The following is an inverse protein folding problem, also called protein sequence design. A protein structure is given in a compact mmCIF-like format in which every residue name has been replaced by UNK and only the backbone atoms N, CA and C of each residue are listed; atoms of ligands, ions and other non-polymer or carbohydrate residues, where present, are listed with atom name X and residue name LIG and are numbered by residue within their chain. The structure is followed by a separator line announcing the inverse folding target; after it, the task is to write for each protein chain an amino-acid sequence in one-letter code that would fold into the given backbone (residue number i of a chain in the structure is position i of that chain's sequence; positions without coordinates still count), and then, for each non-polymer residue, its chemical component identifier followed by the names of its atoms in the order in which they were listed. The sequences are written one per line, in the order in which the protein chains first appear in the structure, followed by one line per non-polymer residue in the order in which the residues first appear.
data_IF_087906631592
#
_entry.id   IF_087906631592
#
_cell.length_a   1.000
_cell.length_b   1.000
_cell.length_c   1.000
_cell.angle_alpha   90.00
_cell.angle_beta   90.00
_cell.angle_gamma   90.00
#
_symmetry.space_group_name_H-M   'P 1'
#
loop_
_entity.id
_entity.type
_entity.pdbx_description
1 polymer ?
#
# COMPACT_ATOMS: atom_id res chain seq x y z
N UNK A 1 -6.89 -6.82 16.01
CA UNK A 1 -7.20 -6.25 14.67
C UNK A 1 -6.57 -4.76 15.61
N UNK A 2 -5.32 -4.17 14.23
CA UNK A 2 -4.97 -2.91 14.45
C UNK A 2 -5.83 -1.97 15.05
N UNK A 3 -6.70 -1.78 14.33
CA UNK A 3 -8.07 -0.46 15.01
C UNK A 3 -8.42 -0.90 16.10
N UNK A 4 -8.66 -2.20 16.67
CA UNK A 4 -9.02 -2.66 18.13
C UNK A 4 -8.38 -2.34 19.21
N UNK A 5 -7.35 -2.16 18.95
CA UNK A 5 -6.44 -2.07 20.52
C UNK A 5 -5.62 0.06 19.97
N UNK A 6 -6.24 -0.12 19.08
CA UNK A 6 -5.94 1.66 19.11
C UNK A 6 -6.90 2.57 18.65
N UNK A 7 -8.37 2.60 19.10
CA UNK A 7 -9.57 3.15 18.78
C UNK A 7 -9.34 4.50 18.40
N UNK A 8 -8.03 5.39 19.28
CA UNK A 8 -8.28 7.18 18.49
C UNK A 8 -7.32 7.11 17.47
N UNK A 9 -6.55 5.92 17.24
CA UNK A 9 -5.94 5.81 15.66
C UNK A 9 -6.59 6.44 14.71
N UNK A 10 -6.33 7.03 13.63
CA UNK A 10 -6.63 6.94 12.23
C UNK A 10 -5.90 6.14 11.54
N UNK A 11 -6.72 5.03 10.24
CA UNK A 11 -6.06 4.49 9.55
C UNK A 11 -5.95 4.77 8.70
N UNK A 12 -4.79 4.81 7.80
CA UNK A 12 -4.53 5.58 6.34
C UNK A 12 -3.92 4.09 5.44
N UNK A 13 -3.76 4.17 4.61
CA UNK A 13 -3.63 2.56 3.59
C UNK A 13 -3.77 2.99 2.40
N UNK A 14 -2.37 3.01 2.25
CA UNK A 14 -1.89 3.01 1.06
C UNK A 14 -1.30 1.78 0.11
N UNK A 15 -1.93 1.37 -0.90
CA UNK A 15 -1.45 -0.47 -1.47
C UNK A 15 -1.04 -0.20 -2.76
N UNK A 16 0.25 0.23 -3.02
CA UNK A 16 0.82 0.01 -4.36
C UNK A 16 2.52 0.03 -4.19
N UNK A 17 2.63 -0.61 -4.55
CA UNK A 17 4.28 -0.87 -5.25
C UNK A 17 4.73 -0.75 -6.85
N UNK A 18 4.43 0.43 -7.41
CA UNK A 18 4.42 1.17 -8.44
C UNK A 18 5.50 0.21 -9.66
N UNK A 19 7.23 0.55 -9.18
CA UNK A 19 8.54 -0.38 -9.96
C UNK A 19 7.91 -1.94 -9.73
N UNK A 20 6.78 -2.59 -8.90
CA UNK A 20 6.42 -4.10 -9.24
C UNK A 20 5.29 -4.10 -10.15
N UNK A 21 4.83 -3.21 -11.32
CA UNK A 21 3.19 -2.45 -11.74
C UNK A 21 2.09 -2.68 -10.45
N UNK A 22 2.06 -2.63 -8.90
CA UNK A 22 0.80 -2.35 -8.42
C UNK A 22 0.43 -1.27 -7.80
N UNK A 23 -0.54 -0.92 -8.33
CA UNK A 23 -1.67 0.31 -7.46
C UNK A 23 -2.83 0.50 -7.81
N UNK A 24 -3.05 1.89 -6.77
CA UNK A 24 -4.59 1.44 -6.37
C UNK A 24 -5.42 2.66 -7.32
N UNK A 25 -6.58 3.11 -7.91
CA UNK A 25 -7.06 3.70 -9.04
C UNK A 25 -8.37 3.52 -8.76
N UNK A 26 -9.23 5.09 -8.38
CA UNK A 26 -10.49 4.77 -8.37
C UNK A 26 -11.21 3.61 -7.17
N UNK A 27 -9.91 3.43 -5.92
CA UNK A 27 -10.06 2.69 -5.59
C UNK A 27 -9.77 1.31 -5.55
N UNK A 28 -9.94 0.98 -6.71
CA UNK A 28 -9.77 -0.83 -7.27
C UNK A 28 -8.16 -1.11 -6.84
N UNK A 29 -7.88 -1.83 -7.10
CA UNK A 29 -6.84 -2.55 -7.02
C UNK A 29 -5.79 -3.14 -8.28
N UNK A 30 -4.57 -3.07 -9.05
CA UNK A 30 -4.46 -2.95 -10.26
C UNK A 30 -2.90 -3.97 -9.64
N UNK A 31 -2.56 -5.09 -10.84
CA UNK A 31 -1.40 -5.70 -10.62
C UNK A 31 -1.01 -5.80 -12.36
N UNK A 32 0.29 -4.99 -12.77
CA UNK A 32 0.66 -5.82 -14.09
C UNK A 32 -0.49 -5.03 -14.51
N UNK A 33 -1.14 -3.95 -14.85
CA UNK A 33 -2.16 -3.38 -16.06
C UNK A 33 -3.28 -4.22 -15.87
N UNK A 34 -3.57 -5.13 -14.62
CA UNK A 34 -4.98 -5.87 -14.81
C UNK A 34 -5.28 -5.81 -13.09
N UNK A 35 -7.05 -5.38 -13.41
CA UNK A 35 -7.55 -5.66 -12.57
C UNK A 35 -7.40 -6.67 -11.20
N UNK A 36 -7.44 -6.67 -10.26
CA UNK A 36 -6.61 -7.86 -9.01
C UNK A 36 -7.57 -9.11 -9.33
N UNK A 37 -8.88 -9.01 -9.29
CA UNK A 37 -9.18 -10.63 -9.81
C UNK A 37 -8.96 -11.11 -11.30
N UNK A 38 -8.53 -10.36 -12.04
CA UNK A 38 -7.92 -10.88 -13.18
C UNK A 38 -6.49 -10.85 -13.19
N UNK A 39 -5.82 -10.66 -12.19
CA UNK A 39 -3.99 -10.72 -12.05
C UNK A 39 -3.68 -12.01 -12.25
N UNK A 40 -2.08 -12.10 -11.62
CA UNK A 40 -1.43 -12.99 -11.33
C UNK A 40 -2.08 -13.68 -9.99
N UNK A 41 -2.30 -12.81 -9.21
CA UNK A 41 -3.12 -13.39 -7.49
C UNK A 41 -4.62 -14.13 -7.75
N UNK A 42 -5.17 -13.92 -9.01
CA UNK A 42 -6.42 -14.92 -9.18
C UNK A 42 -6.18 -16.23 -9.06
N UNK A 43 -5.05 -16.78 -9.60
CA UNK A 43 -4.25 -18.05 -9.17
C UNK A 43 -4.03 -18.36 -7.82
N UNK A 44 -4.19 -17.71 -6.96
CA UNK A 44 -3.78 -17.69 -5.69
C UNK A 44 -4.81 -19.45 -4.78
N UNK A 45 -4.04 -20.27 -4.84
CA UNK A 45 -4.61 -21.60 -4.30
C UNK A 45 -5.82 -21.38 -2.77
N UNK A 46 -5.19 -20.37 -2.13
CA UNK A 46 -5.84 -20.46 -1.21
C UNK A 46 -6.65 -19.44 -0.76
N UNK A 47 -6.29 -18.41 -1.12
CA UNK A 47 -7.43 -16.95 -1.22
C UNK A 47 -7.24 -16.32 -2.28
N UNK A 48 -7.91 -16.74 -3.54
CA UNK A 48 -8.08 -16.00 -4.87
C UNK A 48 -8.71 -14.89 -4.31
N UNK A 49 -8.71 -13.84 -4.77
CA UNK A 49 -9.10 -12.55 -4.69
C UNK A 49 -10.42 -12.35 -5.69
N UNK A 50 -11.16 -11.87 -5.21
CA UNK A 50 -13.11 -12.13 -5.94
C UNK A 50 -13.40 -10.57 -6.23
N UNK A 51 -12.78 -9.76 -5.47
CA UNK A 51 -12.85 -8.19 -5.61
C UNK A 51 -11.41 -6.83 -5.99
N UNK A 52 -12.14 -6.37 -6.85
CA UNK A 52 -10.62 -5.44 -6.43
C UNK A 52 -10.52 -3.98 -5.66
N UNK A 53 -12.25 -3.33 -5.49
CA UNK A 53 -12.25 -2.76 -4.69
C UNK A 53 -12.09 -2.62 -3.70
N UNK A 54 -10.85 -1.88 -2.82
CA UNK A 54 -10.44 -1.94 -1.66
C UNK A 54 -11.49 -1.46 -0.53
N UNK A 55 -11.96 -0.82 -0.59
CA UNK A 55 -13.18 -0.23 0.36
C UNK A 55 -14.30 -1.15 0.79
N UNK A 56 -14.38 -1.83 0.04
CA UNK A 56 -15.75 -3.44 0.02
C UNK A 56 -14.54 -4.56 0.68
N UNK A 57 -13.45 -4.55 0.21
CA UNK A 57 -12.81 -6.19 1.03
C UNK A 57 -12.62 -5.47 2.16
N UNK A 58 -12.25 -4.56 2.36
CA UNK A 58 -11.56 -4.26 3.86
C UNK A 58 -13.15 -3.92 4.71
N UNK A 59 -14.41 -3.66 4.12
CA UNK A 59 -15.49 -3.55 4.84
C UNK A 59 -15.99 -5.11 5.42
N UNK A 60 -15.53 -6.30 4.62
CA UNK A 60 -15.64 -7.46 5.24
C UNK A 60 -14.91 -7.85 6.48
N UNK A 61 -13.68 -7.16 6.72
CA UNK A 61 -13.41 -7.47 7.57
C UNK A 61 -13.71 -6.52 8.98
N UNK A 62 -14.21 -4.96 8.88
CA UNK A 62 -14.07 -4.43 9.92
C UNK A 62 -16.08 -3.76 10.06
N UNK A 63 -15.94 -3.37 11.34
CA UNK A 63 -17.45 -2.06 11.41
C UNK A 63 -16.88 -0.48 11.38
N UNK A 64 -15.89 -0.67 10.69
CA UNK A 64 -15.06 1.08 10.96
C UNK A 64 -15.91 1.58 9.53
N UNK A 65 -16.12 2.90 9.33
CA UNK A 65 -16.37 3.84 8.33
C UNK A 65 -15.12 3.40 7.40
N UNK A 66 -14.97 3.19 6.53
CA UNK A 66 -13.48 3.59 5.21
C UNK A 66 -14.30 4.86 4.57
N UNK A 67 -13.21 5.23 3.75
CA UNK A 67 -13.87 6.43 3.08
C UNK A 67 -12.29 6.22 2.00
N UNK A 68 -12.56 6.93 0.86
CA UNK A 68 -11.77 7.15 -0.58
C UNK A 68 -10.88 7.86 -0.81
N UNK A 69 -9.82 8.33 -0.98
CA UNK A 69 -9.53 9.58 -0.95
C UNK A 69 -9.00 9.18 -2.68
N UNK A 70 -9.64 9.64 -3.95
CA UNK A 70 -9.01 9.41 -5.00
C UNK A 70 -7.92 9.78 -5.86
N UNK A 71 -7.91 9.42 -6.99
CA UNK A 71 -6.46 10.24 -7.23
C UNK A 71 -6.34 11.36 -8.05
N UNK A 72 -7.87 11.90 -8.31
CA UNK A 72 -8.02 13.11 -8.58
C UNK A 72 -8.14 14.20 -7.81
N UNK A 73 -8.06 13.82 -6.65
CA UNK A 73 -7.74 14.25 -5.05
C UNK A 73 -6.70 14.62 -4.76
N UNK A 74 -6.23 13.57 -4.86
CA UNK A 74 -4.74 13.18 -4.55
C UNK A 74 -3.67 14.24 -4.96
N UNK A 75 -4.26 13.98 -6.65
CA UNK A 75 -3.20 14.77 -8.21
C UNK A 75 -3.63 16.24 -7.92
N UNK A 76 -4.62 16.71 -7.82
CA UNK A 76 -5.68 18.21 -7.94
C UNK A 76 -6.37 18.45 -7.05
N UNK A 77 -6.38 18.16 -6.16
CA UNK A 77 -7.47 18.46 -5.27
C UNK A 77 -6.64 19.05 -4.05
N UNK A 78 -7.40 19.22 -2.93
CA UNK A 78 -7.09 20.04 -1.76
C UNK A 78 -6.93 18.37 -0.67
N UNK A 79 -5.88 17.80 -0.61
CA UNK A 79 -5.93 15.95 -0.12
C UNK A 79 -6.55 16.70 1.59
N UNK A 80 -6.00 17.32 1.98
CA UNK A 80 -5.86 18.12 3.33
C UNK A 80 -7.81 18.18 3.81
N UNK A 81 -7.75 19.37 3.17
CA UNK A 81 -9.43 19.42 3.54
C UNK A 81 -10.23 17.93 3.46
N UNK A 82 -9.83 17.44 2.07
CA UNK A 82 -10.76 16.12 1.79
C UNK A 82 -10.40 15.05 2.43
N UNK A 83 -9.64 14.84 3.30
CA UNK A 83 -9.23 13.97 4.57
C UNK A 83 -9.91 14.55 5.71
N UNK A 84 -9.57 15.49 6.19
CA UNK A 84 -10.86 16.45 7.26
C UNK A 84 -11.84 15.99 7.00
N UNK A 85 -12.93 16.38 5.51
CA UNK A 85 -13.85 16.28 5.75
C UNK A 85 -14.43 14.24 5.87
N UNK A 86 -13.80 13.64 5.22
CA UNK A 86 -14.54 12.18 5.48
C UNK A 86 -14.01 11.60 7.16
N UNK A 87 -12.95 12.64 7.43
CA UNK A 87 -12.97 12.31 9.26
C UNK A 87 -14.37 12.70 9.93
N UNK A 88 -14.65 13.90 9.59
CA UNK A 88 -16.08 14.78 9.87
C UNK A 88 -17.40 14.09 9.66
N UNK A 89 -16.91 12.93 8.81
CA UNK A 89 -18.34 12.08 8.54
C UNK A 89 -18.26 10.54 8.94
N UNK A 90 -17.15 10.31 10.30
CA UNK A 90 -17.27 9.11 10.64
C UNK A 90 -16.15 8.35 10.35
N UNK A 91 -15.70 8.94 8.95
CA UNK A 91 -14.34 7.46 8.30
C UNK A 91 -12.89 7.69 9.45
N UNK A 92 -12.49 5.94 9.88
CA UNK A 92 -11.89 6.10 10.62
C UNK A 92 -11.00 5.48 9.82
N UNK A 93 -11.11 4.82 8.89
CA UNK A 93 -9.95 4.13 7.55
C UNK A 93 -10.02 4.87 6.52
N UNK A 94 -9.45 5.62 6.02
CA UNK A 94 -8.80 5.96 4.97
C UNK A 94 -8.15 5.16 4.07
N UNK A 95 -8.77 4.95 2.56
CA UNK A 95 -8.01 4.50 1.55
C UNK A 95 -7.30 5.45 0.25
N UNK A 96 -6.04 5.75 0.27
CA UNK A 96 -5.93 6.39 -0.83
C UNK A 96 -5.50 5.47 -2.20
N UNK A 97 -6.06 6.42 -2.92
CA UNK A 97 -5.31 6.21 -4.48
C UNK A 97 -3.71 6.29 -4.66
N UNK A 98 -3.04 5.68 -5.37
CA UNK A 98 -1.48 6.23 -5.62
C UNK A 98 -1.18 5.09 -6.92
N UNK A 99 -0.62 5.80 -7.46
CA UNK A 99 0.10 5.08 -9.23
C UNK A 99 1.46 5.30 -9.12
N UNK A 100 1.87 6.32 -8.42
CA UNK A 100 3.78 6.60 -8.56
C UNK A 100 3.88 6.91 -6.94
N UNK A 101 4.92 6.41 -6.93
CA UNK A 101 5.90 6.61 -5.21
C UNK A 101 5.91 8.29 -5.35
N UNK A 102 5.20 9.12 -6.27
CA UNK A 102 4.96 10.53 -6.13
C UNK A 102 3.93 10.48 -5.65
N UNK A 103 3.24 10.04 -5.78
CA UNK A 103 1.96 10.24 -5.13
C UNK A 103 1.51 9.66 -3.94
N UNK A 104 2.29 8.63 -3.45
CA UNK A 104 2.43 7.89 -1.73
C UNK A 104 3.01 9.07 -1.12
N UNK A 105 4.21 9.84 -2.02
CA UNK A 105 4.82 10.43 -0.53
C UNK A 105 4.24 11.34 -0.83
N UNK A 106 3.65 12.39 -1.42
CA UNK A 106 2.66 13.16 -1.89
C UNK A 106 1.71 13.42 -0.43
N UNK A 107 1.48 12.33 -0.31
CA UNK A 107 0.33 11.96 0.81
C UNK A 107 0.99 11.83 1.70
N UNK A 108 2.15 11.52 1.89
CA UNK A 108 2.92 11.38 3.38
C UNK A 108 2.68 12.31 3.86
N UNK A 109 3.64 13.03 2.57
CA UNK A 109 3.93 14.74 2.98
C UNK A 109 3.05 15.77 3.72
N UNK A 110 2.27 15.24 2.84
CA UNK A 110 0.91 16.32 3.29
C UNK A 110 0.15 15.61 4.14
N UNK A 111 -0.31 14.70 5.07
CA UNK A 111 -0.67 13.89 5.94
C UNK A 111 0.22 13.73 7.44
N UNK A 112 1.30 13.50 7.36
CA UNK A 112 1.67 13.15 8.22
C UNK A 112 2.15 14.08 9.74
N UNK A 113 2.65 15.63 8.99
CA UNK A 113 2.43 16.09 10.39
C UNK A 113 1.00 16.88 10.59
N UNK A 114 -0.09 16.17 9.78
CA UNK A 114 -1.76 16.80 10.25
C UNK A 114 -2.06 15.99 11.35
N UNK A 115 -1.64 14.69 11.18
CA UNK A 115 -2.23 13.55 11.43
C UNK A 115 -1.08 12.75 13.01
N UNK A 116 -0.30 13.41 13.60
CA UNK A 116 1.25 12.57 14.51
C UNK A 116 0.59 10.95 14.86
N UNK A 117 -0.72 10.99 14.80
CA UNK A 117 -1.13 9.46 15.72
C UNK A 117 -2.01 8.57 14.67
N UNK A 118 -1.07 8.81 13.34
CA UNK A 118 -1.94 7.80 11.95
C UNK A 118 -1.34 6.74 12.45
N UNK A 119 -2.39 5.62 11.77
CA UNK A 119 -1.64 3.86 11.68
C UNK A 119 -1.31 4.20 10.32
N UNK A 120 -0.55 4.12 9.26
CA UNK A 120 0.24 3.69 8.11
C UNK A 120 -0.18 2.44 7.77
N UNK A 121 -0.74 1.79 7.24
CA UNK A 121 -0.47 0.26 5.97
C UNK A 121 -0.72 0.51 4.97
N UNK A 122 -0.20 -0.52 4.42
CA UNK A 122 0.13 -1.10 2.85
C UNK A 122 0.67 -1.96 2.35
N UNK A 123 1.41 -1.76 1.46
CA UNK A 123 2.78 -2.47 0.22
C UNK A 123 4.00 -1.79 0.48
N UNK A 124 4.93 -2.60 -0.37
CA UNK A 124 6.26 -1.70 -0.51
C UNK A 124 6.10 -0.50 -0.66
N UNK A 125 4.98 -0.14 -1.82
CA UNK A 125 5.30 1.74 -2.08
C UNK A 125 5.39 2.59 -0.70
N UNK A 126 4.01 1.77 0.03
CA UNK A 126 4.18 2.50 1.16
C UNK A 126 5.17 2.78 2.26
N UNK A 127 6.02 1.60 2.26
CA UNK A 127 7.35 1.35 3.18
C UNK A 127 8.36 2.29 2.93
N UNK A 128 8.47 2.07 1.23
CA UNK A 128 9.58 3.01 0.27
C UNK A 128 9.07 4.55 1.08
N UNK A 129 7.68 5.07 0.55
CA UNK A 129 7.34 6.46 0.92
C UNK A 129 7.76 7.04 1.94
N UNK A 130 7.18 6.31 3.36
CA UNK A 130 8.04 6.39 4.86
C UNK A 130 9.17 6.52 4.91
N UNK A 131 10.07 5.71 4.26
CA UNK A 131 11.44 5.80 4.54
C UNK A 131 12.10 6.87 4.08
N UNK A 132 11.76 7.01 2.42
CA UNK A 132 12.59 8.28 2.12
C UNK A 132 11.43 9.95 2.61
N UNK A 133 10.67 9.81 3.40
CA UNK A 133 9.63 10.80 4.28
C UNK A 133 10.88 11.00 5.55
N UNK A 134 11.27 9.79 5.95
CA UNK A 134 11.99 9.93 7.37
C UNK A 134 13.81 10.22 7.40
N UNK A 135 14.12 9.66 6.54
CA UNK A 135 15.63 9.51 6.08
C UNK A 135 16.02 10.27 4.68
N UNK A 136 15.28 10.83 4.10
CA UNK A 136 15.64 11.46 2.97
C UNK A 136 15.59 10.57 1.19
N UNK A 137 15.69 10.87 0.34
CA UNK A 137 15.82 10.05 -0.71
C UNK A 137 17.29 9.13 -0.86
N UNK A 138 16.76 7.95 -1.02
CA UNK A 138 17.72 6.62 -1.63
C UNK A 138 19.36 7.23 -1.80
N UNK A 139 20.24 6.43 -0.93
CA UNK A 139 21.68 7.21 -1.14
C UNK A 139 21.96 5.48 -2.18
N UNK A 140 23.15 5.64 -2.65
CA UNK A 140 23.69 4.50 -3.38
C UNK A 140 24.72 4.09 -2.18
N UNK A 141 24.39 2.84 -1.90
CA UNK A 141 24.90 2.31 -0.85
C UNK A 141 26.58 1.94 -1.16
N UNK A 142 27.39 1.87 -0.33
CA UNK A 142 28.93 1.37 -1.25
C UNK A 142 29.24 0.04 -1.38
N UNK A 143 29.50 -0.35 -2.49
CA UNK A 143 29.51 -1.56 -2.69
C UNK A 143 30.16 -2.62 -1.63
N UNK A 144 29.07 -3.88 -1.44
CA UNK A 144 29.23 -4.72 -0.45
C UNK A 144 30.21 -5.25 -0.37
N UNK A 145 31.27 -5.77 0.44
CA UNK A 145 33.12 -6.52 0.57
C UNK A 145 31.65 -7.97 0.54
N UNK A 146 31.97 -8.73 -1.00
CA UNK A 146 31.83 -10.15 -1.16
C UNK A 146 32.32 -10.59 -0.26
N UNK A 147 31.42 -11.41 0.74
CA UNK A 147 32.05 -12.18 1.31
C UNK A 147 31.40 -13.55 1.01
N UNK A 148 32.21 -14.32 0.77
CA UNK A 148 31.95 -16.48 0.50
C UNK A 148 30.86 -16.70 1.75
N UNK A 149 29.80 -16.98 1.77
CA UNK A 149 29.04 -17.45 2.79
C UNK A 149 28.36 -18.72 2.47
N UNK A 150 28.31 -19.60 2.92
CA UNK A 150 27.65 -20.80 3.19
C UNK A 150 25.86 -20.03 3.62
N UNK A 151 24.71 -19.96 2.18
CA UNK A 151 23.65 -19.51 2.78
C UNK A 151 22.42 -20.77 2.73
N UNK A 152 21.64 -21.18 3.68
CA UNK A 152 20.74 -22.11 2.90
C UNK A 152 18.97 -20.94 3.14
N UNK A 153 18.23 -21.09 2.19
CA UNK A 153 17.76 -20.16 1.51
C UNK A 153 16.18 -21.38 1.44
N UNK A 154 15.50 -20.87 1.93
CA UNK A 154 13.57 -21.75 1.77
C UNK A 154 12.87 -20.47 1.58
N UNK A 155 12.23 -20.93 -0.03
CA UNK A 155 11.19 -20.25 -0.42
C UNK A 155 9.59 -21.36 -0.36
N UNK A 156 8.78 -20.76 -0.07
CA UNK A 156 7.12 -21.18 0.16
C UNK A 156 6.74 -20.42 -0.85
N UNK A 157 7.15 -19.92 -1.90
CA UNK A 157 6.64 -19.06 -2.87
C UNK A 157 5.74 -20.59 -4.15
N UNK A 158 4.47 -20.29 -4.20
CA UNK A 158 3.96 -21.37 -5.73
C UNK A 158 4.22 -20.83 -6.43
N UNK A 159 4.24 -19.44 -6.71
CA UNK A 159 4.08 -18.99 -8.08
C UNK A 159 5.12 -19.43 -9.20
N UNK A 160 5.15 -18.80 -10.37
CA UNK A 160 5.94 -19.18 -11.68
C UNK A 160 6.75 -18.57 -11.42
N UNK A 161 7.15 -17.37 -10.90
CA UNK A 161 8.03 -16.36 -11.06
C UNK A 161 9.40 -17.26 -10.01
N UNK A 162 8.72 -17.70 -9.19
CA UNK A 162 9.67 -17.72 -7.81
C UNK A 162 10.36 -19.00 -8.37
N UNK A 163 9.62 -19.93 -8.75
CA UNK A 163 10.36 -21.41 -9.04
C UNK A 163 10.98 -20.94 -10.50
N UNK A 164 10.98 -20.07 -11.19
CA UNK A 164 12.15 -19.60 -12.33
C UNK A 164 12.93 -19.29 -11.94
N UNK A 165 13.28 -18.50 -10.58
CA UNK A 165 14.02 -17.77 -9.73
C UNK A 165 15.16 -18.95 -9.18
N UNK A 166 14.03 -19.79 -8.49
CA UNK A 166 15.04 -21.29 -7.90
C UNK A 166 15.98 -22.16 -9.48
N UNK A 167 15.45 -21.89 -10.15
CA UNK A 167 16.28 -22.98 -11.65
C UNK A 167 17.21 -21.72 -11.73
N UNK A 168 17.65 -21.11 -11.28
CA UNK A 168 18.81 -20.59 -11.76
C UNK A 168 20.00 -20.30 -10.76
#
# INVERSE_FOLDING_TARGET
RSSDLWPDYLVFLIDNAPDLGTFTLYGHQYCEGEILPKSLYAKDPIFPPKESYIPDILSHGTKLHIGLVDIDTVKGGDLAGAVQQQISRGCRILVFDAITKRDTLHIIRTLQPLYPKVFWTGSLGLADGLAEYLYGPEQPLPPAAVRQVRCLGFCASAYEIAKKQLAY
#
